data_IF_967278218592
#
_entry.id   IF_967278218592
#
_cell.length_a   1.000
_cell.length_b   1.000
_cell.length_c   1.000
_cell.angle_alpha   90.00
_cell.angle_beta   90.00
_cell.angle_gamma   90.00
#
_symmetry.space_group_name_H-M   'P 1'
#
loop_
_entity.id
_entity.type
_entity.pdbx_description
1 polymer ?
#
# COMPACT_ATOMS: atom_id res chain seq x y z
N UNK A 1 -2.80 18.02 0.06
CA UNK A 1 -3.81 17.75 0.74
C UNK A 1 -3.45 16.48 1.00
N UNK A 2 -3.74 16.15 2.54
CA UNK A 2 -3.65 14.93 2.92
C UNK A 2 -4.12 13.74 2.09
N UNK A 3 -3.64 12.70 1.54
CA UNK A 3 -4.51 11.56 0.89
C UNK A 3 -4.84 10.49 2.37
N UNK A 4 -5.76 9.61 2.04
CA UNK A 4 -6.44 8.86 2.96
C UNK A 4 -6.71 9.52 4.28
N UNK A 5 -7.34 10.37 4.93
CA UNK A 5 -7.98 11.46 5.65
C UNK A 5 -9.86 10.92 6.09
N UNK A 6 -10.30 11.43 5.08
CA UNK A 6 -11.84 10.97 5.05
C UNK A 6 -12.05 9.53 4.40
N UNK A 7 -11.45 9.07 3.58
CA UNK A 7 -11.61 8.00 2.45
C UNK A 7 -11.55 6.99 3.79
N UNK A 8 -10.27 6.85 4.74
CA UNK A 8 -9.90 6.17 5.67
C UNK A 8 -11.37 5.66 6.13
N UNK A 9 -12.36 6.20 6.82
CA UNK A 9 -13.35 6.19 7.33
C UNK A 9 -14.22 4.84 6.54
N UNK A 10 -14.37 4.72 5.14
CA UNK A 10 -15.28 3.61 4.33
C UNK A 10 -13.96 3.26 3.42
N UNK A 11 -12.93 3.71 3.36
CA UNK A 11 -12.17 2.19 2.49
C UNK A 11 -12.09 1.09 2.37
N UNK A 12 -12.70 0.22 4.18
CA UNK A 12 -12.84 -0.98 3.96
C UNK A 12 -14.23 -1.34 3.47
N UNK A 13 -15.27 -0.65 3.25
CA UNK A 13 -16.33 -1.13 2.67
C UNK A 13 -15.86 -0.98 1.30
N UNK A 14 -15.66 -0.42 0.66
CA UNK A 14 -15.42 -0.07 -0.94
C UNK A 14 -14.50 -0.70 -1.33
N UNK A 15 -13.11 -1.05 -0.64
CA UNK A 15 -12.70 -2.33 -0.56
C UNK A 15 -13.00 -3.94 -0.43
N UNK A 16 -14.07 -4.08 -0.20
CA UNK A 16 -14.27 -5.24 0.33
C UNK A 16 -14.40 -6.79 -0.96
N UNK A 17 -14.54 -6.18 -1.92
CA UNK A 17 -13.95 -6.90 -3.67
C UNK A 17 -12.24 -7.35 -3.33
N UNK A 18 -12.05 -6.56 -2.85
CA UNK A 18 -10.22 -6.65 -3.06
C UNK A 18 -9.83 -7.59 -2.58
N UNK A 19 -9.09 -8.81 -3.79
CA UNK A 19 -8.84 -10.66 -3.45
C UNK A 19 -7.82 -10.41 -2.15
N UNK A 20 -7.60 -9.84 -1.26
CA UNK A 20 -6.39 -10.05 -0.06
C UNK A 20 -6.14 -11.25 0.10
N UNK A 21 -7.00 -12.54 0.24
CA UNK A 21 -6.91 -13.84 0.30
C UNK A 21 -5.84 -14.30 -0.73
N UNK A 22 -6.66 -13.88 -1.66
CA UNK A 22 -5.24 -14.63 -3.27
C UNK A 22 -3.86 -14.10 -2.84
N UNK A 23 -3.73 -12.26 -2.93
CA UNK A 23 -2.73 -11.96 -2.67
C UNK A 23 -1.51 -12.31 -1.19
N UNK A 24 -2.62 -12.39 -0.21
CA UNK A 24 -1.60 -13.61 1.00
C UNK A 24 -1.27 -14.99 0.40
N UNK A 25 -2.09 -15.58 -0.39
CA UNK A 25 -1.37 -17.20 -0.40
C UNK A 25 -0.24 -16.78 -1.65
N UNK A 26 -0.21 -15.73 -2.19
CA UNK A 26 0.85 -15.36 -3.33
C UNK A 26 1.87 -15.26 -2.54
N UNK A 27 1.44 -14.48 -1.78
CA UNK A 27 2.84 -13.92 -0.53
C UNK A 27 3.38 -15.05 0.28
N UNK A 28 2.71 -15.72 0.72
CA UNK A 28 2.58 -17.15 1.51
C UNK A 28 3.72 -18.12 0.61
N UNK A 29 3.37 -18.37 -0.54
CA UNK A 29 4.18 -19.45 -1.48
C UNK A 29 5.45 -18.68 -1.71
N UNK A 30 5.75 -17.64 -2.00
CA UNK A 30 6.66 -16.78 -2.10
C UNK A 30 7.95 -16.71 -0.81
N UNK A 31 6.95 -17.02 0.37
CA UNK A 31 7.77 -16.76 2.18
C UNK A 31 8.67 -18.14 2.05
N UNK A 32 7.36 -19.74 1.56
CA UNK A 32 7.87 -21.01 1.35
C UNK A 32 9.27 -20.88 1.16
N UNK A 33 9.10 -20.68 -0.63
CA UNK A 33 10.38 -20.60 -1.51
C UNK A 33 11.35 -19.85 -0.67
N UNK A 34 11.45 -18.89 -0.02
CA UNK A 34 13.02 -17.82 0.71
C UNK A 34 12.39 -18.55 1.56
N UNK A 35 11.80 -19.76 2.35
CA UNK A 35 11.84 -20.31 3.48
C UNK A 35 11.80 -19.33 4.82
N UNK A 36 10.99 -18.43 4.83
CA UNK A 36 10.02 -17.65 5.68
C UNK A 36 9.61 -18.37 6.66
N UNK A 37 10.00 -18.28 8.06
CA UNK A 37 9.62 -19.12 9.12
C UNK A 37 8.19 -18.41 9.84
N UNK A 38 6.95 -19.61 10.77
CA UNK A 38 6.14 -18.64 11.45
C UNK A 38 7.18 -18.25 12.51
N UNK A 39 6.83 -16.81 13.17
CA UNK A 39 7.13 -16.04 13.89
C UNK A 39 8.36 -15.07 13.57
N UNK A 40 8.64 -15.45 12.00
CA UNK A 40 9.84 -14.15 11.79
C UNK A 40 9.04 -13.21 11.92
N UNK A 41 9.84 -12.09 11.70
CA UNK A 41 9.40 -10.57 11.30
C UNK A 41 8.60 -10.16 10.22
N UNK A 42 8.12 -9.31 9.70
CA UNK A 42 7.47 -8.90 8.70
C UNK A 42 7.46 -7.24 8.95
N UNK A 43 7.80 -6.83 7.86
CA UNK A 43 6.77 -5.88 7.48
C UNK A 43 6.55 -5.62 6.59
N UNK A 44 5.21 -4.67 6.46
CA UNK A 44 4.07 -4.32 5.85
C UNK A 44 4.03 -2.66 6.10
N UNK A 45 4.63 -2.44 4.68
CA UNK A 45 4.79 -1.06 3.76
C UNK A 45 3.54 -0.30 3.60
N UNK A 46 3.10 0.96 3.69
CA UNK A 46 2.02 1.21 3.49
C UNK A 46 0.58 -0.06 3.65
N UNK A 47 0.81 0.00 4.59
CA UNK A 47 -0.28 -0.88 5.56
C UNK A 47 -1.68 -0.61 5.52
N UNK A 48 -1.97 0.68 5.85
CA UNK A 48 -3.37 0.66 5.48
C UNK A 48 -4.52 0.42 6.82
N UNK A 49 -5.54 0.25 6.72
CA UNK A 49 -6.58 -0.51 7.64
C UNK A 49 -5.76 -1.54 8.18
N UNK A 50 -4.74 -1.99 8.03
CA UNK A 50 -4.37 -3.19 8.79
C UNK A 50 -4.47 -4.36 7.83
N UNK A 51 -5.14 -4.30 7.11
CA UNK A 51 -6.25 -5.99 6.61
C UNK A 51 -4.93 -6.90 5.74
N UNK A 52 -3.90 -6.27 5.51
CA UNK A 52 -2.70 -7.41 5.06
C UNK A 52 -2.31 -8.00 6.55
N UNK A 53 -1.58 -7.08 7.15
CA UNK A 53 -1.05 -7.23 8.58
C UNK A 53 -1.73 -7.97 9.54
N UNK A 54 -3.51 -8.28 9.75
CA UNK A 54 -4.00 -9.29 10.48
C UNK A 54 -3.81 -10.27 9.93
N UNK A 55 -4.02 -10.74 8.60
CA UNK A 55 -3.59 -11.62 7.76
C UNK A 55 -2.44 -12.42 7.87
N UNK A 56 -1.54 -11.85 7.95
CA UNK A 56 -0.18 -12.14 8.28
C UNK A 56 0.12 -12.40 9.76
N UNK A 57 -0.78 -11.69 10.28
CA UNK A 57 -0.62 -11.97 12.07
C UNK A 57 -1.26 -13.41 12.33
N UNK A 58 -2.27 -13.82 11.86
CA UNK A 58 -3.38 -15.15 11.96
C UNK A 58 -2.14 -16.25 11.30
N UNK A 59 -1.65 -15.86 10.11
CA UNK A 59 -0.68 -17.41 9.90
C UNK A 59 0.67 -17.15 10.97
N UNK A 60 0.77 -16.33 11.98
CA UNK A 60 1.95 -17.13 12.81
C UNK A 60 2.89 -15.99 12.86
N UNK A 61 2.83 -14.61 11.97
CA UNK A 61 4.01 -13.58 11.71
C UNK A 61 4.06 -12.56 12.67
N UNK A 62 5.09 -12.09 12.91
CA UNK A 62 5.09 -10.72 13.78
C UNK A 62 5.12 -9.91 12.92
N UNK A 63 4.32 -8.73 12.82
CA UNK A 63 4.43 -7.88 11.84
C UNK A 63 4.86 -6.63 12.24
N UNK A 64 5.46 -5.69 11.80
CA UNK A 64 6.03 -4.55 11.80
C UNK A 64 4.78 -3.70 10.65
N UNK A 65 3.79 -3.03 10.90
CA UNK A 65 2.69 -2.53 10.15
C UNK A 65 3.41 -0.68 10.35
N UNK A 66 3.40 -0.39 8.78
CA UNK A 66 4.02 0.83 8.72
C UNK A 66 2.91 1.76 7.77
N UNK A 67 2.28 2.84 7.90
CA UNK A 67 2.10 3.95 7.09
C UNK A 67 2.15 5.44 7.69
N UNK A 68 1.67 5.84 6.78
CA UNK A 68 1.77 7.63 6.90
C UNK A 68 0.79 8.32 6.90
N UNK A 69 -0.09 7.87 6.82
CA UNK A 69 -1.37 8.24 7.71
C UNK A 69 -1.93 7.72 8.60
N UNK A 70 -2.11 8.80 9.24
CA UNK A 70 -2.35 8.28 11.01
C UNK A 70 -4.46 7.83 11.11
N UNK A 71 -5.13 8.81 10.22
CA UNK A 71 -6.45 8.35 10.39
C UNK A 71 -6.61 6.72 9.71
N UNK A 72 -5.61 5.97 8.97
CA UNK A 72 -5.69 4.83 8.45
C UNK A 72 -5.08 3.67 9.93
N UNK A 73 -4.14 4.27 10.32
CA UNK A 73 -3.63 3.63 11.68
C UNK A 73 -4.28 3.64 12.55
N UNK A 74 -5.05 4.75 13.11
CA UNK A 74 -6.29 4.59 13.86
C UNK A 74 -7.54 3.43 13.30
N UNK A 75 -7.49 3.10 12.44
CA UNK A 75 -8.84 2.04 11.83
C UNK A 75 -7.82 1.01 11.69
N UNK A 76 -6.62 0.54 11.62
CA UNK A 76 -5.97 -0.84 12.02
C UNK A 76 -5.59 -1.03 13.34
N UNK A 77 -5.38 -0.30 14.27
CA UNK A 77 -4.78 -0.12 15.88
C UNK A 77 -6.95 -0.24 16.74
N UNK A 78 -7.66 -0.31 16.02
CA UNK A 78 -9.12 -0.50 16.62
C UNK A 78 -9.27 -1.83 17.25
N UNK A 79 -8.52 -3.05 16.44
CA UNK A 79 -8.45 -4.37 16.25
C UNK A 79 -7.26 -4.53 16.75
N UNK A 80 -7.13 -4.96 18.71
CA UNK A 80 -5.78 -5.31 18.69
C UNK A 80 -5.50 -6.75 18.50
N UNK A 81 -3.96 -6.97 18.46
CA UNK A 81 -3.62 -7.81 17.76
C UNK A 81 -1.97 -7.84 18.26
N UNK A 82 -1.18 -8.60 19.56
CA UNK A 82 -0.08 -8.67 19.81
C UNK A 82 1.34 -8.96 19.17
N UNK A 83 0.33 -9.34 17.82
CA UNK A 83 1.72 -10.05 16.95
C UNK A 83 1.38 -8.13 15.80
N UNK A 84 1.27 -7.86 15.91
CA UNK A 84 1.20 -6.61 14.91
C UNK A 84 1.32 -5.09 15.89
N UNK A 85 2.71 -4.18 15.71
CA UNK A 85 3.29 -3.41 15.82
C UNK A 85 2.70 -2.34 14.92
N UNK A 86 1.82 -1.64 15.16
CA UNK A 86 1.64 -0.37 14.00
C UNK A 86 2.17 0.98 14.66
N UNK A 87 3.25 1.28 13.26
CA UNK A 87 3.88 2.46 13.06
C UNK A 87 3.57 3.76 12.29
N UNK A 88 3.48 5.03 12.76
CA UNK A 88 3.36 6.37 11.81
C UNK A 88 4.43 6.25 11.22
N UNK A 89 5.05 6.30 10.01
CA UNK A 89 6.46 6.82 9.23
C UNK A 89 6.05 6.83 7.67
N UNK A 90 6.57 7.61 7.09
CA UNK A 90 6.88 7.94 5.79
C UNK A 90 7.64 6.55 5.37
N UNK A 91 7.80 5.66 3.96
CA UNK A 91 8.28 4.96 3.73
C UNK A 91 9.81 5.20 3.20
N UNK A 92 9.90 6.56 2.57
CA UNK A 92 11.32 7.55 1.95
C UNK A 92 12.11 7.38 3.44
N UNK A 93 11.63 7.47 4.45
CA UNK A 93 12.49 7.76 6.25
C UNK A 93 12.33 6.89 6.93
N UNK A 94 11.67 5.27 6.33
CA UNK A 94 11.84 3.97 7.29
C UNK A 94 13.28 4.31 8.51
N UNK A 95 13.00 3.54 9.02
CA UNK A 95 13.45 2.99 10.37
C UNK A 95 12.93 1.83 11.23
N UNK A 96 13.53 1.51 11.50
CA UNK A 96 13.06 -0.47 12.03
C UNK A 96 13.87 -0.16 13.41
N UNK A 97 12.96 -1.15 14.43
CA UNK A 97 13.89 -1.43 15.53
C UNK A 97 15.01 -2.18 15.46
N UNK A 98 14.86 -2.90 14.21
CA UNK A 98 15.59 -4.50 14.33
C UNK A 98 15.34 -4.85 12.64
N UNK A 99 16.45 -5.68 12.01
CA UNK A 99 15.69 -6.43 10.66
C UNK A 99 14.92 -7.40 11.10
N UNK A 100 14.20 -7.77 9.68
CA UNK A 100 12.76 -8.11 8.85
C UNK A 100 13.21 -9.38 8.12
N UNK A 101 12.38 -10.50 8.36
CA UNK A 101 12.75 -11.81 7.43
C UNK A 101 12.11 -11.34 6.16
N UNK A 102 10.85 -10.59 6.06
CA UNK A 102 10.65 -10.21 4.70
C UNK A 102 9.78 -8.87 5.39
N UNK A 103 9.77 -8.16 3.85
CA UNK A 103 9.22 -7.08 3.71
C UNK A 103 7.92 -7.04 2.29
N UNK A 104 6.78 -6.76 2.78
CA UNK A 104 5.17 -6.56 1.63
C UNK A 104 5.14 -5.05 1.63
N UNK A 105 4.72 -4.70 0.77
CA UNK A 105 4.27 -3.78 0.29
C UNK A 105 2.92 -4.01 -1.01
N UNK A 106 1.85 -3.35 -0.75
CA UNK A 106 0.69 -3.84 -1.47
C UNK A 106 -0.37 -3.07 -1.89
N UNK A 107 -1.17 -3.10 -2.69
CA UNK A 107 -2.25 -2.04 -3.09
C UNK A 107 -1.56 -0.98 -3.71
N UNK A 108 -0.44 -0.99 -4.63
CA UNK A 108 0.45 0.16 -5.41
C UNK A 108 0.19 1.68 -4.38
N UNK A 109 0.58 0.69 -3.01
CA UNK A 109 1.61 1.67 -1.97
C UNK A 109 2.99 2.36 -2.62
N UNK A 110 3.65 1.52 -3.72
CA UNK A 110 4.83 2.51 -3.91
C UNK A 110 4.66 3.06 -5.50
N UNK A 111 3.67 3.22 -5.93
CA UNK A 111 3.36 4.31 -6.99
C UNK A 111 3.24 5.94 -6.41
N UNK A 112 2.64 5.69 -4.90
CA UNK A 112 2.82 7.53 -4.28
C UNK A 112 3.95 7.75 -4.09
N UNK A 113 4.94 7.26 -4.48
CA UNK A 113 6.56 7.63 -4.76
C UNK A 113 6.61 8.55 -6.31
N UNK A 114 6.42 10.07 -6.12
CA UNK A 114 6.34 10.34 -7.12
C UNK A 114 7.51 10.75 -7.82
N UNK A 115 8.87 10.96 -6.56
CA UNK A 115 10.10 11.30 -7.19
C UNK A 115 10.98 9.85 -7.27
N UNK A 116 11.80 9.96 -8.15
CA UNK A 116 12.34 8.67 -8.64
C UNK A 116 14.02 8.38 -7.72
N UNK A 117 14.70 9.63 -7.17
CA UNK A 117 15.41 9.55 -5.49
C UNK A 117 14.64 9.10 -4.78
N UNK A 118 13.30 9.59 -4.74
CA UNK A 118 12.62 9.02 -3.07
C UNK A 118 12.08 7.32 -3.25
N UNK A 119 11.66 6.94 -4.84
CA UNK A 119 11.70 5.76 -4.79
C UNK A 119 12.82 5.31 -4.37
N UNK A 120 13.87 5.21 -5.34
CA UNK A 120 15.34 4.15 -4.45
C UNK A 120 15.60 5.08 -2.91
N UNK A 121 15.48 5.54 -2.68
CA UNK A 121 15.79 6.08 -0.92
C UNK A 121 14.91 4.90 -0.20
N UNK A 122 13.20 5.00 -0.65
CA UNK A 122 12.20 4.13 0.03
C UNK A 122 13.12 2.48 0.14
N UNK A 123 13.41 1.89 -1.38
CA UNK A 123 14.16 0.70 -1.54
C UNK A 123 15.43 0.13 -1.10
N UNK A 124 16.14 1.18 -0.90
CA UNK A 124 17.73 1.55 0.27
C UNK A 124 17.15 1.11 1.50
N UNK A 125 15.81 1.70 2.17
CA UNK A 125 15.20 1.58 3.18
C UNK A 125 15.03 0.47 3.71
N UNK A 126 14.26 -0.26 2.73
CA UNK A 126 14.12 -1.87 2.76
C UNK A 126 15.01 -2.62 3.15
N UNK A 127 16.06 -2.35 1.82
CA UNK A 127 16.75 -3.34 1.89
C UNK A 127 17.84 -3.42 3.36
N UNK A 128 18.70 -2.02 3.59
CA UNK A 128 18.94 -1.79 4.72
C UNK A 128 18.58 -2.62 6.10
N UNK A 129 17.03 -2.70 6.70
CA UNK A 129 16.22 -3.68 7.06
C UNK A 129 15.92 -4.98 7.09
N UNK A 130 15.81 -5.40 5.83
CA UNK A 130 15.78 -6.94 5.45
C UNK A 130 16.97 -7.31 6.08
N UNK A 131 17.11 -8.48 6.27
CA UNK A 131 18.32 -9.59 6.50
C UNK A 131 19.32 -10.17 5.27
N UNK A 132 20.43 -10.63 5.15
CA UNK A 132 20.65 -11.48 4.06
C UNK A 132 19.82 -12.00 3.05
N UNK A 133 19.18 -12.97 3.52
CA UNK A 133 18.34 -13.94 2.74
C UNK A 133 16.79 -13.31 2.59
N UNK A 134 16.56 -11.89 3.51
CA UNK A 134 15.21 -11.69 3.58
C UNK A 134 14.78 -11.13 2.00
N UNK A 135 13.08 -11.15 2.00
CA UNK A 135 12.51 -10.99 0.67
C UNK A 135 11.91 -9.63 0.71
N UNK A 136 11.99 -9.23 -0.36
CA UNK A 136 10.62 -7.82 -0.49
C UNK A 136 9.84 -8.26 -1.59
N UNK A 137 8.51 -8.05 -1.33
CA UNK A 137 7.45 -8.13 -2.15
C UNK A 137 6.47 -7.07 -2.27
N UNK A 138 6.19 -6.20 -3.59
CA UNK A 138 5.33 -5.51 -3.50
C UNK A 138 4.58 -5.40 -4.83
N UNK A 139 3.39 -4.76 -5.32
CA UNK A 139 2.98 -4.37 -6.33
C UNK A 139 3.04 -2.80 -6.93
N UNK A 140 2.76 -3.16 -8.08
CA UNK A 140 2.77 -1.26 -8.61
C UNK A 140 1.97 -1.35 -9.79
N UNK A 141 1.34 -0.74 -9.52
CA UNK A 141 0.53 -0.39 -11.11
C UNK A 141 1.14 -0.03 -12.33
N UNK A 142 1.18 -0.50 -13.36
CA UNK A 142 1.54 -0.12 -14.53
C UNK A 142 1.57 0.88 -15.54
N UNK A 143 2.22 1.87 -16.26
CA UNK A 143 1.27 2.79 -17.79
C UNK A 143 0.13 1.98 -18.20
N UNK A 144 0.68 0.72 -18.59
CA UNK A 144 -0.98 0.44 -18.98
C UNK A 144 -1.95 0.15 -18.82
N UNK A 145 -1.93 -0.16 -16.80
CA UNK A 145 -2.99 0.34 -16.53
C UNK A 145 -3.75 1.61 -16.07
N UNK A 146 -3.09 2.52 -16.02
CA UNK A 146 -3.55 4.07 -16.15
C UNK A 146 -3.80 4.36 -17.35
N UNK A 147 -3.04 4.13 -18.66
CA UNK A 147 -3.61 4.59 -19.70
C UNK A 147 -4.46 3.98 -20.44
N UNK A 148 -4.91 2.49 -20.39
CA UNK A 148 -5.88 1.80 -20.84
C UNK A 148 -7.41 1.51 -20.17
N UNK A 149 -7.13 1.28 -18.84
CA UNK A 149 -8.10 0.74 -18.17
C UNK A 149 -8.66 1.67 -17.35
N UNK A 150 -7.66 2.36 -16.61
CA UNK A 150 -8.25 3.79 -15.61
C UNK A 150 -8.44 4.68 -16.94
N UNK A 151 -7.51 5.67 -17.51
CA UNK A 151 -7.84 6.03 -18.78
C UNK A 151 -7.97 7.90 -17.96
N UNK A 152 -9.00 8.44 -18.47
CA UNK A 152 -10.07 9.10 -17.77
C UNK A 152 -11.21 9.05 -17.80
N UNK A 153 -11.64 8.05 -17.18
CA UNK A 153 -12.84 7.64 -16.81
C UNK A 153 -13.32 7.90 -15.07
N UNK A 154 -14.29 8.25 -15.40
CA UNK A 154 -15.05 8.29 -13.94
C UNK A 154 -15.51 7.17 -13.57
N UNK A 155 -15.27 6.79 -12.21
CA UNK A 155 -16.10 5.53 -11.41
C UNK A 155 -16.92 6.11 -10.06
N UNK A 156 -18.26 5.36 -10.29
CA UNK A 156 -18.84 5.79 -9.24
C UNK A 156 -19.52 4.44 -8.12
N UNK A 157 -19.62 4.49 -7.19
CA UNK A 157 -20.20 3.28 -6.54
C UNK A 157 -20.79 3.94 -5.39
N UNK A 158 -22.20 2.92 -5.14
CA UNK A 158 -23.47 3.98 -4.14
C UNK A 158 -23.13 2.91 -3.30
N UNK A 159 -23.65 3.00 -1.84
CA UNK A 159 -23.80 1.90 -0.84
C UNK A 159 -24.48 2.46 0.08
N UNK A 160 -24.84 2.06 1.26
CA UNK A 160 -25.93 2.09 2.21
C UNK A 160 -25.90 3.66 2.93
N UNK A 161 -24.50 3.65 3.21
CA UNK A 161 -24.13 5.03 3.88
C UNK A 161 -23.18 5.73 3.59
N UNK A 162 -22.22 5.15 2.23
CA UNK A 162 -21.92 6.11 1.76
C UNK A 162 -22.07 5.59 0.49
N UNK A 163 -21.41 6.93 -0.93
CA UNK A 163 -21.21 6.87 -2.08
C UNK A 163 -19.51 7.59 -1.99
N UNK A 164 -18.93 7.22 -3.31
CA UNK A 164 -17.90 7.90 -4.06
C UNK A 164 -18.43 8.45 -5.45
N UNK A 165 -17.73 9.72 -5.91
CA UNK A 165 -17.45 9.39 -7.49
C UNK A 165 -15.93 10.01 -7.32
N UNK A 166 -14.85 8.81 -8.08
CA UNK A 166 -13.53 9.24 -8.66
C UNK A 166 -13.41 9.71 -10.28
N UNK A 167 -13.13 10.89 -10.13
CA UNK A 167 -12.64 11.09 -11.35
C UNK A 167 -11.09 10.99 -11.92
N UNK A 168 -10.56 10.12 -12.87
CA UNK A 168 -9.21 9.58 -13.16
C UNK A 168 -8.47 10.56 -13.98
N UNK A 169 -7.81 10.86 -14.02
CA UNK A 169 -6.94 11.69 -15.18
C UNK A 169 -5.56 11.45 -15.00
N UNK A 170 -4.97 10.75 -16.38
CA UNK A 170 -3.75 10.29 -16.82
C UNK A 170 -2.82 11.22 -17.64
N UNK A 171 -1.85 11.80 -16.68
CA UNK A 171 -0.60 12.66 -17.80
C UNK A 171 0.17 12.09 -18.12
N UNK A 172 0.33 11.71 -19.39
CA UNK A 172 1.10 10.49 -20.15
C UNK A 172 2.37 11.18 -20.52
N UNK A 173 2.84 12.39 -20.18
CA UNK A 173 4.47 12.84 -20.26
C UNK A 173 5.03 12.92 -18.86
N UNK A 174 4.10 13.28 -18.07
CA UNK A 174 5.29 12.98 -16.33
C UNK A 174 4.64 11.60 -15.92
N UNK A 175 3.60 10.56 -17.08
CA UNK A 175 2.83 9.70 -15.93
C UNK A 175 2.32 9.67 -14.75
N UNK A 176 2.28 10.52 -14.90
CA UNK A 176 1.31 10.47 -12.99
C UNK A 176 -0.17 10.46 -13.48
N UNK A 177 -0.66 9.58 -12.48
CA UNK A 177 -1.92 9.30 -12.58
C UNK A 177 -2.45 10.15 -11.43
N UNK A 178 -4.10 11.22 -11.91
CA UNK A 178 -4.31 11.93 -10.91
C UNK A 178 -6.16 11.26 -10.55
N UNK A 179 -6.13 11.03 -9.04
CA UNK A 179 -7.53 10.79 -8.88
C UNK A 179 -8.08 11.65 -7.54
N UNK A 180 -9.06 12.43 -8.41
CA UNK A 180 -10.44 13.38 -7.67
C UNK A 180 -11.04 12.44 -7.39
N UNK A 181 -11.50 12.30 -6.04
CA UNK A 181 -12.30 11.57 -5.41
C UNK A 181 -13.32 12.58 -4.50
N UNK A 182 -14.40 12.11 -4.79
CA UNK A 182 -15.41 12.65 -3.91
C UNK A 182 -16.64 11.62 -3.37
N UNK A 183 -16.30 11.89 -1.76
CA UNK A 183 -16.82 11.22 -1.18
C UNK A 183 -18.47 11.56 -0.34
N UNK A 184 -18.68 10.80 -0.61
CA UNK A 184 -20.34 11.32 0.15
C UNK A 184 -20.75 10.49 1.59
N UNK A 185 -20.10 10.78 2.62
CA UNK A 185 -20.59 9.58 3.88
C UNK A 185 -21.71 10.68 4.94
N UNK A 186 -22.56 9.49 4.81
CA UNK A 186 -24.10 9.56 6.02
C UNK A 186 -23.41 10.05 7.08
N UNK A 187 -24.04 11.22 7.83
CA UNK A 187 -23.62 11.68 9.41
C UNK A 187 -24.85 11.06 10.28
N UNK A 188 -25.15 11.07 11.20
CA UNK A 188 -26.05 10.61 12.56
C UNK A 188 -27.32 11.05 11.81
N UNK A 189 -27.75 12.59 11.49
CA UNK A 189 -28.61 13.15 11.07
C UNK A 189 -29.39 12.54 10.04
N UNK A 190 -28.73 11.45 9.54
CA UNK A 190 -29.47 11.03 7.85
C UNK A 190 -29.06 11.90 6.77
N UNK A 191 -27.94 12.96 6.44
CA UNK A 191 -27.59 13.77 5.84
C UNK A 191 -26.51 13.28 5.73
N UNK A 192 -25.64 13.75 4.19
CA UNK A 192 -24.61 12.93 3.59
C UNK A 192 -23.66 14.56 3.70
N UNK A 193 -22.14 14.60 4.19
CA UNK A 193 -21.37 15.20 4.16
C UNK A 193 -20.54 14.89 2.73
N UNK A 194 -20.09 15.88 2.36
CA UNK A 194 -19.03 15.87 1.29
C UNK A 194 -17.38 16.17 1.65
N UNK A 195 -16.87 15.25 1.51
CA UNK A 195 -15.05 15.35 1.89
C UNK A 195 -14.48 15.02 -0.22
N UNK A 196 -13.69 15.56 0.28
CA UNK A 196 -13.02 15.51 -1.31
C UNK A 196 -11.39 15.69 -1.01
N UNK A 197 -10.68 14.41 -1.53
CA UNK A 197 -9.13 14.19 -1.60
C UNK A 197 -8.85 13.69 -2.99
N UNK A 198 -7.17 14.15 -3.16
CA UNK A 198 -6.54 14.29 -4.44
C UNK A 198 -5.77 13.34 -4.18
N UNK A 199 -5.31 12.45 -4.98
CA UNK A 199 -4.38 11.23 -5.13
C UNK A 199 -3.38 11.27 -6.13
N UNK A 200 -2.84 11.48 -6.21
CA UNK A 200 -1.08 11.06 -7.08
C UNK A 200 -0.22 10.11 -7.25
N UNK A 201 0.00 9.36 -8.39
CA UNK A 201 0.62 8.37 -8.58
C UNK A 201 1.30 7.91 -9.73
N UNK A 202 2.15 7.65 -9.41
CA UNK A 202 3.27 7.62 -10.82
C UNK A 202 3.50 6.14 -11.52
N UNK A 203 3.43 6.06 -12.77
CA UNK A 203 3.83 5.05 -13.24
C UNK A 203 5.04 4.82 -13.69
N UNK A 204 5.76 3.87 -13.21
CA UNK A 204 7.02 3.56 -13.65
C UNK A 204 7.61 2.55 -14.75
N UNK A 205 8.57 2.64 -14.98
CA UNK A 205 8.73 1.50 -16.30
C UNK A 205 9.56 0.04 -15.41
N UNK A 206 9.08 -1.06 -15.83
CA UNK A 206 9.73 -2.22 -15.27
C UNK A 206 11.37 -2.13 -15.09
N UNK A 207 12.41 -2.00 -16.52
CA UNK A 207 13.42 -1.24 -16.55
C UNK A 207 14.12 -0.64 -15.54
N UNK A 208 12.99 0.48 -15.29
CA UNK A 208 13.59 1.33 -14.28
C UNK A 208 13.35 0.97 -12.70
N UNK A 209 11.99 0.41 -12.48
CA UNK A 209 12.29 -0.03 -11.11
C UNK A 209 13.36 -0.97 -11.01
N UNK A 210 13.24 -2.03 -12.11
CA UNK A 210 14.35 -2.59 -11.68
C UNK A 210 16.21 -2.92 -11.29
N UNK A 211 16.57 -1.80 -11.75
CA UNK A 211 17.47 -0.49 -12.25
C UNK A 211 17.45 0.25 -10.60
N UNK A 212 16.28 0.64 -10.03
CA UNK A 212 16.44 1.45 -8.82
C UNK A 212 16.65 0.21 -7.58
N UNK A 213 16.02 -0.61 -7.97
CA UNK A 213 16.29 -2.34 -6.98
C UNK A 213 18.30 -2.05 -6.98
N UNK A 214 18.17 -2.54 -8.12
CA UNK A 214 20.01 -2.85 -8.04
C UNK A 214 20.70 -2.12 -7.46
N UNK A 215 20.14 -0.72 -7.68
CA UNK A 215 20.99 0.49 -6.91
C UNK A 215 20.76 0.55 -5.96
N UNK A 216 19.98 0.26 -5.08
CA UNK A 216 19.33 -0.13 -3.83
C UNK A 216 19.94 -1.45 -3.10
N UNK A 217 20.42 -2.01 -3.86
CA UNK A 217 21.33 -3.48 -3.43
C UNK A 217 20.59 -4.69 -3.25
N UNK A 218 19.41 -4.64 -4.21
CA UNK A 218 18.53 -6.03 -4.51
C UNK A 218 19.25 -7.03 -5.59
N UNK A 219 19.89 -7.95 -5.28
CA UNK A 219 20.76 -8.70 -5.86
C UNK A 219 19.76 -9.51 -7.66
N UNK A 220 19.11 -10.45 -7.08
CA UNK A 220 18.14 -10.94 -7.67
C UNK A 220 16.44 -10.35 -7.50
N UNK A 221 15.67 -9.89 -8.96
CA UNK A 221 14.53 -9.40 -9.29
C UNK A 221 13.58 -10.38 -9.79
N UNK A 222 12.69 -10.47 -9.53
CA UNK A 222 11.63 -11.33 -10.46
C UNK A 222 10.09 -10.28 -10.44
N UNK A 223 9.85 -10.49 -11.85
CA UNK A 223 8.54 -9.55 -12.34
C UNK A 223 7.62 -11.01 -12.85
#
# INVERSE_FOLDING_TARGET
>A
MESYRDFARVYDEFMDQTPYDEWLLNILNVFKEYKIKKAAQVLDLGCGTGKMSRRLAREGYQVTAVDNSMDMLEIAASEEDDHILYVLQDMVSLELPQQVDAAVSICDCMNYILEEDDLKEAFRRVKRFLKEDGVFIFDMNSHYKYKEILACNTFAEDREDASFIWDNFYDEEDRINEYQLSLFIQNEEGTYNKYEELHLQKAYEEGKITRLLHEAGFSTIRV
#
